data_IF_720714230696
#
_entry.id   IF_720714230696
#
_cell.length_a   1.000
_cell.length_b   1.000
_cell.length_c   1.000
_cell.angle_alpha   90.00
_cell.angle_beta   90.00
_cell.angle_gamma   90.00
#
_symmetry.space_group_name_H-M   'P 1'
#
loop_
_entity.id
_entity.type
_entity.pdbx_description
1 polymer ?
#
# COMPACT_ATOMS: atom_id res chain seq x y z
N UNK A 1 -20.60 23.80 -34.29
CA UNK A 1 -20.31 24.13 -32.84
C UNK A 1 -21.48 23.36 -32.53
N UNK A 2 -21.33 22.11 -32.13
CA UNK A 2 -22.35 21.53 -31.47
C UNK A 2 -21.60 21.05 -29.76
N UNK A 3 -21.93 22.11 -28.95
CA UNK A 3 -21.74 21.74 -27.47
C UNK A 3 -22.20 20.35 -27.18
N UNK A 4 -21.60 19.33 -26.50
CA UNK A 4 -21.83 18.15 -25.84
C UNK A 4 -21.56 18.37 -24.37
N UNK A 5 -22.80 18.61 -23.81
CA UNK A 5 -22.63 18.91 -22.36
C UNK A 5 -22.32 17.46 -22.22
N UNK A 6 -21.63 17.02 -20.87
CA UNK A 6 -20.54 15.80 -20.01
C UNK A 6 -21.48 15.85 -19.02
N UNK A 7 -22.69 14.50 -18.88
CA UNK A 7 -23.53 14.29 -18.05
C UNK A 7 -21.90 14.32 -16.46
N UNK A 8 -23.11 14.58 -15.32
CA UNK A 8 -22.28 14.28 -14.09
C UNK A 8 -22.48 12.95 -13.70
N UNK A 9 -21.06 12.40 -13.81
CA UNK A 9 -21.21 10.86 -13.23
C UNK A 9 -22.06 10.60 -11.65
N UNK A 10 -22.87 9.70 -11.66
CA UNK A 10 -23.77 9.23 -10.33
C UNK A 10 -22.81 8.80 -9.77
N UNK A 11 -22.46 9.60 -8.05
CA UNK A 11 -21.74 8.41 -7.61
C UNK A 11 -22.55 7.36 -7.17
N UNK A 12 -22.11 6.04 -7.10
CA UNK A 12 -22.40 4.98 -6.58
C UNK A 12 -23.36 5.04 -5.11
N UNK A 13 -24.64 4.93 -4.91
CA UNK A 13 -25.15 4.65 -4.02
C UNK A 13 -25.37 3.05 -3.57
N UNK A 14 -23.98 2.72 -2.86
CA UNK A 14 -24.01 1.65 -1.77
C UNK A 14 -24.58 1.51 -0.77
N UNK A 15 -24.72 0.70 0.21
CA UNK A 15 -25.85 0.99 1.55
C UNK A 15 -24.09 1.27 2.33
N UNK A 16 -24.27 2.86 2.79
CA UNK A 16 -23.58 3.36 3.48
C UNK A 16 -23.48 3.10 4.90
N UNK A 17 -22.24 1.87 5.47
CA UNK A 17 -21.91 1.73 6.46
C UNK A 17 -21.51 2.45 7.68
N UNK A 18 -21.75 2.38 9.12
CA UNK A 18 -20.92 3.25 9.81
C UNK A 18 -20.03 3.36 9.19
N UNK A 19 -19.65 4.71 9.25
CA UNK A 19 -18.30 5.75 9.41
C UNK A 19 -17.64 5.46 10.20
N UNK A 20 -16.71 4.78 10.29
CA UNK A 20 -15.48 4.90 11.31
C UNK A 20 -14.43 5.81 11.67
N UNK A 21 -13.90 6.55 12.53
CA UNK A 21 -12.95 7.25 12.72
C UNK A 21 -11.70 6.79 13.49
N UNK A 22 -10.50 7.61 12.73
CA UNK A 22 -9.05 7.57 13.47
C UNK A 22 -8.97 8.81 13.60
N UNK A 23 -8.05 8.68 14.72
CA UNK A 23 -7.01 9.95 15.57
C UNK A 23 -6.46 10.09 14.59
N UNK A 24 -6.39 11.31 13.78
CA UNK A 24 -5.00 10.97 12.83
C UNK A 24 -4.86 12.52 12.83
N UNK A 25 -3.87 13.01 12.05
CA UNK A 25 -2.97 14.74 11.89
C UNK A 25 -3.67 14.65 10.14
N UNK A 26 -4.02 15.93 9.92
CA UNK A 26 -4.09 17.19 10.23
C UNK A 26 -5.72 17.08 11.29
N UNK A 27 -6.05 16.05 11.13
CA UNK A 27 -7.78 16.33 11.84
C UNK A 27 -7.91 14.79 11.56
N UNK A 28 -9.03 14.38 12.41
CA UNK A 28 -9.48 12.93 12.39
C UNK A 28 -9.84 12.52 11.54
N UNK A 29 -9.47 11.61 10.83
CA UNK A 29 -9.70 10.57 9.31
C UNK A 29 -10.87 9.74 10.16
N UNK A 30 -12.37 10.03 8.92
CA UNK A 30 -13.74 9.77 8.76
C UNK A 30 -13.51 8.26 7.59
N UNK A 31 -14.18 7.22 7.75
CA UNK A 31 -13.79 6.12 6.21
C UNK A 31 -15.30 5.32 6.42
N UNK A 32 -15.57 4.83 5.64
CA UNK A 32 -16.44 3.59 5.68
C UNK A 32 -15.56 2.44 5.28
N UNK A 33 -15.71 1.22 6.04
CA UNK A 33 -14.93 0.04 6.24
C UNK A 33 -15.07 -0.67 4.55
N UNK A 34 -16.80 -0.13 4.04
CA UNK A 34 -16.69 -1.27 3.05
C UNK A 34 -16.28 -0.56 1.64
N UNK A 35 -15.88 0.59 1.62
CA UNK A 35 -15.09 1.25 0.24
C UNK A 35 -13.97 2.02 0.57
N UNK A 36 -13.26 1.22 1.59
CA UNK A 36 -11.65 1.53 2.01
C UNK A 36 -11.00 0.26 1.76
N UNK A 37 -9.46 0.61 1.18
CA UNK A 37 -9.00 -0.39 0.98
C UNK A 37 -7.31 -0.25 1.55
N UNK A 38 -7.36 -1.52 2.51
CA UNK A 38 -5.51 -1.95 3.02
C UNK A 38 -4.91 -1.51 1.57
N UNK A 39 -3.77 -1.10 1.55
CA UNK A 39 -2.95 -1.23 0.29
C UNK A 39 -0.94 -1.24 0.87
N UNK A 40 -0.66 -2.61 0.81
CA UNK A 40 0.77 -2.94 1.15
C UNK A 40 1.36 -2.62 -0.05
N UNK A 41 2.17 -1.54 -0.11
CA UNK A 41 3.38 -1.33 -0.91
C UNK A 41 4.66 -1.56 -1.05
N UNK A 42 4.95 -2.79 -1.55
CA UNK A 42 6.13 -3.10 -2.33
C UNK A 42 6.76 -3.99 -0.45
N UNK A 43 6.39 -4.59 0.22
CA UNK A 43 7.04 -5.37 1.16
C UNK A 43 7.67 -6.79 0.68
N UNK A 44 8.88 -6.30 -0.49
CA UNK A 44 9.42 -7.68 -1.17
C UNK A 44 10.91 -7.70 -0.51
N UNK A 45 11.41 -9.31 -0.81
CA UNK A 45 12.22 -9.68 -0.40
C UNK A 45 13.75 -8.56 -0.34
N UNK A 46 13.40 -8.58 -1.79
CA UNK A 46 14.51 -7.67 -2.98
C UNK A 46 14.87 -6.06 -2.09
N UNK A 47 13.66 -5.45 -0.97
CA UNK A 47 13.49 -3.98 -0.43
C UNK A 47 14.19 -4.53 1.00
N UNK A 48 13.65 -5.47 1.65
CA UNK A 48 13.57 -5.39 3.41
C UNK A 48 14.63 -7.17 3.70
N UNK A 49 15.44 -7.29 2.80
CA UNK A 49 16.52 -8.56 3.12
C UNK A 49 18.02 -8.71 2.49
N UNK A 50 18.63 -8.75 3.31
CA UNK A 50 20.17 -8.66 2.90
C UNK A 50 20.19 -9.50 1.16
N UNK A 51 20.88 -9.30 0.49
CA UNK A 51 21.12 -9.87 -1.14
C UNK A 51 20.01 -9.25 -1.96
N UNK A 52 19.28 -8.38 -1.24
CA UNK A 52 18.25 -7.75 -2.04
C UNK A 52 18.76 -6.89 -3.11
N UNK A 53 18.23 -5.77 -3.42
CA UNK A 53 18.17 -4.76 -4.65
C UNK A 53 18.83 -3.19 -3.56
N UNK A 54 17.57 -3.12 -2.56
CA UNK A 54 18.12 -2.10 -1.00
C UNK A 54 19.18 -2.31 -0.82
N UNK A 55 19.91 -2.96 -0.47
CA UNK A 55 21.01 -2.94 -0.27
C UNK A 55 22.06 -2.96 -1.14
N UNK A 56 21.81 -3.84 -2.14
CA UNK A 56 22.79 -3.31 -3.33
C UNK A 56 23.59 -1.89 -3.74
N UNK A 57 22.04 -1.37 -3.34
CA UNK A 57 22.56 0.42 -3.42
C UNK A 57 22.88 1.09 -2.23
N UNK A 58 23.44 0.12 -1.77
CA UNK A 58 24.01 0.39 -0.26
C UNK A 58 23.70 0.90 0.56
N UNK A 59 22.10 0.44 1.04
CA UNK A 59 21.04 0.91 1.88
C UNK A 59 21.14 -0.58 3.16
N UNK A 60 21.09 -0.11 4.29
CA UNK A 60 20.30 -0.69 5.30
C UNK A 60 18.99 -0.83 5.34
N UNK A 61 18.91 -2.22 5.19
CA UNK A 61 17.93 -2.83 5.26
C UNK A 61 17.08 -2.88 6.38
N UNK A 62 17.62 -3.28 7.15
CA UNK A 62 16.99 -2.87 8.69
C UNK A 62 16.27 -1.76 9.20
N UNK A 63 16.39 -0.79 8.49
CA UNK A 63 15.74 0.65 8.65
C UNK A 63 14.59 0.04 8.33
N UNK A 64 14.09 -1.02 7.42
CA UNK A 64 12.59 -0.97 6.66
C UNK A 64 11.83 -2.09 7.81
N UNK A 65 12.89 -2.80 8.13
CA UNK A 65 11.95 -4.27 9.28
C UNK A 65 11.49 -3.58 10.86
N UNK A 66 11.49 -2.97 11.05
CA UNK A 66 10.52 -1.63 11.85
C UNK A 66 9.48 -2.09 11.63
N UNK A 67 8.81 -1.73 9.92
CA UNK A 67 7.42 -1.38 9.58
C UNK A 67 6.98 -3.28 9.55
N UNK A 68 7.71 -4.45 10.09
CA UNK A 68 7.23 -5.68 9.49
C UNK A 68 6.21 -5.91 11.00
N UNK A 69 6.57 -5.59 12.44
CA UNK A 69 5.37 -6.07 13.52
C UNK A 69 3.99 -5.28 13.17
N UNK A 70 4.00 -3.83 13.41
CA UNK A 70 3.09 -2.98 13.80
C UNK A 70 2.44 -3.45 11.93
N UNK A 71 2.45 -3.49 10.92
CA UNK A 71 2.19 -4.15 9.69
C UNK A 71 1.13 -5.39 9.75
N UNK A 72 1.92 -6.62 10.50
CA UNK A 72 1.68 -7.17 10.19
C UNK A 72 0.20 -7.65 11.05
N UNK A 73 -0.19 -6.61 11.96
CA UNK A 73 -0.89 -6.64 13.70
C UNK A 73 -1.98 -5.45 12.24
N UNK A 74 -1.72 -4.59 11.59
CA UNK A 74 -2.96 -4.20 10.91
C UNK A 74 -3.06 -5.00 9.98
N UNK A 75 -2.71 -5.65 8.97
CA UNK A 75 -3.08 -6.80 7.94
C UNK A 75 -4.12 -7.25 8.74
N UNK A 76 -3.71 -8.53 9.81
CA UNK A 76 -4.54 -9.65 10.29
C UNK A 76 -5.97 -8.79 11.02
N UNK A 77 -5.74 -7.90 11.56
CA UNK A 77 -7.58 -6.70 11.55
C UNK A 77 -7.91 -6.47 10.42
N UNK A 78 -7.25 -6.00 9.44
CA UNK A 78 -8.42 -5.52 8.12
C UNK A 78 -8.84 -6.90 7.81
N UNK A 79 -7.99 -7.79 7.57
CA UNK A 79 -8.59 -9.23 7.29
C UNK A 79 -9.89 -9.88 8.02
N UNK A 80 -10.07 -9.59 9.61
CA UNK A 80 -10.74 -9.82 10.25
C UNK A 80 -11.70 -9.02 10.10
N UNK A 81 -11.43 -7.87 10.15
CA UNK A 81 -13.01 -7.06 9.76
C UNK A 81 -13.16 -6.89 8.19
N UNK A 82 -12.76 -7.61 7.22
CA UNK A 82 -13.47 -7.69 6.12
C UNK A 82 -13.11 -6.64 5.07
N UNK A 83 -12.14 -5.88 5.31
CA UNK A 83 -11.22 -4.95 4.35
C UNK A 83 -10.72 -5.45 3.06
N UNK A 84 -11.38 -4.98 2.14
CA UNK A 84 -10.46 -5.11 1.03
C UNK A 84 -8.60 -4.84 0.97
N UNK A 85 -8.27 -6.11 0.43
CA UNK A 85 -6.75 -5.96 0.57
C UNK A 85 -5.88 -6.17 -0.68
N UNK A 86 -5.17 -5.28 -0.67
CA UNK A 86 -4.36 -5.04 -1.96
C UNK A 86 -2.84 -5.41 -1.96
N UNK A 87 -2.14 -5.77 -2.36
CA UNK A 87 -0.48 -6.03 -2.07
C UNK A 87 -0.12 -5.24 -3.91
N UNK A 88 1.47 -4.76 -3.41
CA UNK A 88 1.48 -4.40 -4.73
C UNK A 88 3.30 -4.86 -4.79
N UNK A 89 4.08 -5.24 -6.11
CA UNK A 89 5.00 -5.51 -6.00
C UNK A 89 5.84 -4.85 -6.71
N UNK A 90 6.84 -4.50 -6.87
CA UNK A 90 8.11 -4.02 -7.78
C UNK A 90 8.34 -4.90 -8.80
N UNK A 91 8.31 -4.99 -10.12
CA UNK A 91 9.34 -5.83 -10.63
C UNK A 91 9.01 -5.58 -12.29
N UNK A 92 9.71 -6.07 -13.00
CA UNK A 92 10.24 -6.19 -14.41
C UNK A 92 9.56 -7.30 -15.21
N UNK A 93 9.11 -7.30 -16.22
CA UNK A 93 9.54 -8.62 -17.30
C UNK A 93 10.76 -9.54 -17.38
N UNK A 94 11.04 -10.46 -17.54
CA UNK A 94 12.03 -11.57 -17.26
C UNK A 94 12.84 -10.75 -18.61
N UNK A 95 12.58 -10.17 -19.52
CA UNK A 95 13.16 -10.02 -21.23
C UNK A 95 13.39 -8.14 -21.01
N UNK A 96 12.73 -7.94 -19.90
CA UNK A 96 13.23 -6.06 -19.73
C UNK A 96 12.73 -5.19 -20.93
N UNK A 97 11.28 -5.65 -21.23
CA UNK A 97 10.84 -5.25 -22.40
C UNK A 97 10.14 -3.60 -21.82
N UNK A 98 9.97 -4.04 -20.15
CA UNK A 98 9.05 -2.99 -19.79
C UNK A 98 9.83 -2.26 -18.98
N UNK A 99 10.97 -2.05 -18.98
CA UNK A 99 11.62 -1.02 -18.17
C UNK A 99 12.81 -0.36 -19.09
N UNK A 100 12.54 0.62 -18.65
CA UNK A 100 13.07 2.08 -19.23
C UNK A 100 14.20 2.59 -19.58
N UNK A 101 15.14 2.82 -20.39
CA UNK A 101 16.76 2.90 -20.39
C UNK A 101 17.31 3.78 -19.62
N UNK A 102 16.64 4.50 -19.28
CA UNK A 102 17.17 5.65 -17.98
C UNK A 102 16.92 5.02 -16.78
N UNK A 103 15.93 3.91 -16.82
CA UNK A 103 16.15 3.07 -14.97
C UNK A 103 16.98 2.35 -15.09
N UNK A 104 16.94 1.53 -16.08
CA UNK A 104 18.07 1.02 -15.76
C UNK A 104 19.35 1.26 -15.95
N UNK A 105 19.59 2.25 -16.53
CA UNK A 105 20.90 2.80 -16.12
C UNK A 105 21.51 3.82 -15.28
N UNK A 106 20.53 3.96 -14.05
CA UNK A 106 20.65 5.48 -13.26
C UNK A 106 21.07 4.26 -12.10
N UNK A 107 21.88 5.09 -10.98
CA UNK A 107 22.20 5.05 -9.95
C UNK A 107 23.31 4.47 -10.35
N UNK A 108 23.80 3.71 -8.70
CA UNK A 108 25.99 3.46 -8.54
C UNK A 108 25.33 1.91 -7.45
N UNK A 109 24.36 1.31 -8.47
CA UNK A 109 23.99 -0.14 -7.39
C UNK A 109 24.72 -1.06 -7.81
N UNK A 110 25.03 -1.86 -6.60
CA UNK A 110 26.22 -2.92 -7.15
C UNK A 110 26.10 -4.42 -8.20
N UNK A 111 23.89 -4.26 -7.57
CA UNK A 111 23.32 -4.95 -8.84
C UNK A 111 22.16 -4.26 -9.44
N UNK A 112 21.95 -4.09 -10.37
CA UNK A 112 21.21 -3.50 -11.08
C UNK A 112 19.88 -4.46 -11.34
N UNK A 113 18.68 -3.77 -11.85
CA UNK A 113 17.61 -4.87 -12.49
C UNK A 113 17.87 -5.66 -13.44
N UNK A 114 17.43 -6.27 -13.26
CA UNK A 114 17.89 -8.05 -13.77
C UNK A 114 18.96 -8.77 -13.78
N UNK A 115 20.07 -7.97 -13.39
CA UNK A 115 21.39 -8.92 -12.59
C UNK A 115 20.97 -10.07 -11.59
N UNK A 116 21.86 -11.06 -12.01
CA UNK A 116 21.53 -11.75 -11.04
C UNK A 116 22.55 -11.65 -9.54
N UNK A 117 21.30 -12.03 -8.55
CA UNK A 117 21.77 -11.86 -7.25
C UNK A 117 21.69 -13.32 -6.44
N UNK A 118 21.73 -12.84 -5.16
CA UNK A 118 21.65 -14.32 -4.05
C UNK A 118 20.22 -15.05 -3.78
N UNK A 119 19.13 -13.82 -4.55
CA UNK A 119 17.66 -14.41 -4.14
C UNK A 119 16.81 -13.77 -5.73
N UNK A 120 17.82 -14.54 -6.62
CA UNK A 120 17.37 -14.23 -7.82
C UNK A 120 17.37 -13.42 -8.61
N UNK A 121 17.23 -12.88 -10.03
CA UNK A 121 17.44 -11.56 -10.71
C UNK A 121 16.67 -10.49 -10.36
N UNK A 122 17.62 -9.71 -9.88
CA UNK A 122 16.71 -8.31 -9.20
C UNK A 122 15.49 -7.82 -9.39
N UNK A 123 14.85 -7.82 -8.98
CA UNK A 123 12.99 -7.17 -9.44
C UNK A 123 12.62 -7.85 -10.57
N UNK A 124 13.23 -8.98 -10.74
CA UNK A 124 11.92 -9.29 -12.00
C UNK A 124 10.84 -10.51 -11.60
N UNK A 125 9.91 -10.02 -11.91
CA UNK A 125 8.50 -10.83 -11.78
C UNK A 125 8.57 -12.48 -11.54
N UNK A 126 8.22 -13.23 -10.88
CA UNK A 126 8.93 -14.60 -10.86
C UNK A 126 10.01 -15.38 -9.37
N UNK A 127 11.04 -14.10 -9.53
CA UNK A 127 12.49 -14.23 -8.91
C UNK A 127 11.86 -14.45 -7.38
N UNK A 128 12.55 -14.93 -6.80
CA UNK A 128 12.21 -15.13 -4.94
C UNK A 128 12.50 -13.78 -4.33
N UNK A 129 13.55 -12.95 -4.56
CA UNK A 129 13.65 -11.60 -4.28
C UNK A 129 12.49 -10.99 -4.27
N UNK A 130 11.80 -10.73 -5.95
CA UNK A 130 10.98 -10.15 -6.05
C UNK A 130 9.84 -10.22 -5.16
N UNK A 131 9.41 -11.39 -4.67
CA UNK A 131 8.05 -11.94 -3.63
C UNK A 131 7.94 -11.08 -2.73
N UNK A 132 6.67 -11.16 -2.10
CA UNK A 132 6.46 -10.44 -0.61
C UNK A 132 7.01 -10.95 0.41
N UNK A 133 7.83 -10.60 1.15
CA UNK A 133 7.97 -11.42 2.48
C UNK A 133 6.95 -12.59 3.05
N UNK A 134 7.51 -13.35 3.88
CA UNK A 134 6.68 -14.47 4.16
C UNK A 134 5.56 -13.91 5.34
N UNK A 135 5.80 -12.83 6.33
CA UNK A 135 5.48 -12.22 7.48
C UNK A 135 4.21 -11.77 6.80
N UNK A 136 4.07 -10.90 5.91
CA UNK A 136 3.12 -10.61 5.10
C UNK A 136 2.25 -10.69 3.85
N UNK A 137 2.71 -12.52 3.85
CA UNK A 137 1.70 -13.07 2.39
C UNK A 137 0.45 -12.72 1.88
N UNK A 138 0.20 -12.47 0.95
CA UNK A 138 -0.95 -12.95 0.47
C UNK A 138 -1.72 -13.72 0.80
N UNK A 139 -3.08 -13.75 1.11
CA UNK A 139 -3.86 -15.15 0.97
C UNK A 139 -4.74 -14.82 -0.10
N UNK A 140 -5.43 -16.46 -0.27
CA UNK A 140 -6.84 -15.95 -1.49
C UNK A 140 -7.83 -15.45 -1.54
N UNK A 141 -7.87 -14.66 -2.42
CA UNK A 141 -8.68 -13.44 -2.46
C UNK A 141 -8.23 -12.69 -2.06
N UNK A 142 -6.86 -11.90 -2.22
CA UNK A 142 -6.58 -10.79 -2.25
C UNK A 142 -5.82 -10.34 -3.33
N UNK A 143 -5.56 -9.11 -3.81
CA UNK A 143 -5.43 -8.39 -5.36
C UNK A 143 -3.93 -8.21 -5.05
N UNK A 144 -2.57 -9.16 -5.63
CA UNK A 144 -1.48 -8.62 -5.61
C UNK A 144 -1.37 -7.76 -7.59
N UNK A 145 -0.62 -7.08 -7.57
CA UNK A 145 -0.39 -6.11 -8.41
C UNK A 145 0.95 -5.66 -8.87
N UNK A 146 1.35 -6.42 -9.64
CA UNK A 146 2.90 -6.42 -10.03
C UNK A 146 3.55 -4.59 -10.81
N UNK A 147 3.81 -4.16 -10.69
CA UNK A 147 3.90 -2.76 -11.42
C UNK A 147 5.57 -2.09 -11.56
N UNK A 148 5.72 -1.69 -12.70
CA UNK A 148 7.29 -1.44 -13.46
C UNK A 148 7.26 -0.10 -12.98
N UNK A 149 6.44 0.67 -12.40
CA UNK A 149 6.94 2.25 -11.84
C UNK A 149 7.01 1.98 -10.59
N UNK A 150 7.26 3.48 -9.73
CA UNK A 150 7.26 3.72 -8.61
C UNK A 150 6.00 3.47 -8.11
N UNK A 151 4.87 4.58 -8.41
CA UNK A 151 3.80 4.50 -7.75
C UNK A 151 2.97 3.22 -8.63
N UNK A 152 1.44 2.84 -7.76
CA UNK A 152 0.82 1.89 -7.93
C UNK A 152 0.11 1.95 -9.36
N UNK A 153 -0.37 3.24 -9.61
CA UNK A 153 -1.55 3.60 -10.72
C UNK A 153 -0.35 3.51 -12.25
N UNK A 154 0.99 3.88 -12.52
CA UNK A 154 1.19 3.29 -13.57
C UNK A 154 1.60 2.23 -14.38
N UNK A 155 0.75 2.21 -15.71
CA UNK A 155 0.99 0.60 -16.38
C UNK A 155 0.67 -0.48 -15.43
N UNK A 156 -0.89 -0.45 -14.37
CA UNK A 156 -0.94 -1.47 -14.41
C UNK A 156 -2.41 -1.49 -13.86
N UNK A 157 -3.34 -2.39 -13.56
CA UNK A 157 -4.43 -2.22 -13.45
C UNK A 157 -5.03 -1.85 -11.90
N UNK A 158 -4.35 -1.27 -11.56
CA UNK A 158 -4.54 -0.94 -9.42
C UNK A 158 -5.85 0.19 -9.90
N UNK A 159 -5.57 0.97 -10.60
CA UNK A 159 -7.06 2.41 -10.58
C UNK A 159 -8.09 1.51 -11.00
N UNK A 160 -8.28 0.73 -12.14
CA UNK A 160 -9.62 -0.13 -12.28
C UNK A 160 -9.80 -1.48 -11.16
N UNK A 161 -8.59 -1.77 -10.50
CA UNK A 161 -9.35 -2.51 -9.53
C UNK A 161 -9.80 -1.54 -8.31
N UNK A 162 -9.39 -0.85 -7.69
CA UNK A 162 -10.00 0.34 -7.16
C UNK A 162 -11.89 0.48 -7.33
N UNK A 163 -11.72 0.85 -8.86
CA UNK A 163 -13.03 1.43 -9.67
C UNK A 163 -14.17 0.19 -9.10
N UNK A 164 -13.63 -0.95 -9.53
CA UNK A 164 -14.50 -1.97 -9.92
C UNK A 164 -14.94 -2.65 -8.32
N UNK A 165 -14.26 -2.31 -7.37
CA UNK A 165 -14.81 -2.53 -5.81
C UNK A 165 -15.37 -1.68 -5.30
N UNK A 166 -15.68 -0.69 -5.92
CA UNK A 166 -16.35 0.85 -5.26
C UNK A 166 -15.43 1.61 -4.29
N UNK A 167 -13.66 1.45 -4.19
CA UNK A 167 -12.95 2.02 -3.20
C UNK A 167 -13.32 3.42 -3.64
N UNK A 168 -12.93 4.48 -2.30
CA UNK A 168 -12.75 5.50 -2.51
C UNK A 168 -11.89 6.22 -1.26
N UNK A 169 -11.24 5.14 -0.24
CA UNK A 169 -10.38 5.52 0.88
C UNK A 169 -9.47 4.54 0.88
N UNK A 170 -8.12 4.82 0.95
CA UNK A 170 -6.95 3.89 1.00
C UNK A 170 -6.12 3.78 1.93
N UNK A 171 -6.12 3.17 3.06
CA UNK A 171 -4.90 3.15 3.98
C UNK A 171 -4.04 2.65 3.28
N UNK A 172 -2.87 3.68 3.45
CA UNK A 172 -1.47 3.40 2.86
C UNK A 172 -0.30 2.82 3.43
N UNK A 173 0.25 1.68 3.46
CA UNK A 173 1.81 0.83 4.33
C UNK A 173 2.60 0.44 3.32
N UNK A 174 3.83 0.40 3.48
CA UNK A 174 4.51 -0.42 2.61
C UNK A 174 5.78 0.59 2.79
N UNK A 175 6.80 0.36 1.55
CA UNK A 175 8.12 0.91 1.56
C UNK A 175 8.01 1.14 0.23
N UNK A 176 8.81 2.18 0.05
CA UNK A 176 9.75 3.11 0.77
C UNK A 176 9.00 4.37 0.55
N UNK A 177 8.80 5.43 1.99
CA UNK A 177 7.93 5.94 2.27
C UNK A 177 8.09 7.71 1.24
N UNK A 178 9.09 7.96 1.18
CA UNK A 178 9.40 8.66 -0.14
C UNK A 178 9.17 8.59 -1.49
N UNK A 179 9.48 7.27 -2.08
CA UNK A 179 9.25 6.80 -3.06
C UNK A 179 8.10 6.21 -4.09
N UNK A 180 7.99 4.67 -3.74
CA UNK A 180 6.91 4.09 -3.67
C UNK A 180 5.42 4.23 -3.45
N UNK A 181 5.41 4.45 -1.79
CA UNK A 181 4.26 5.09 -1.16
C UNK A 181 3.90 6.51 -1.29
N UNK A 182 5.04 7.58 -1.35
CA UNK A 182 4.58 8.89 -1.67
C UNK A 182 3.89 8.98 -2.68
N UNK A 183 4.34 8.42 -3.91
CA UNK A 183 4.49 8.36 -5.36
C UNK A 183 2.76 7.97 -5.46
N UNK A 184 2.32 6.79 -4.86
CA UNK A 184 1.08 6.38 -5.17
C UNK A 184 0.00 7.32 -4.38
N UNK A 185 0.23 7.86 -3.16
CA UNK A 185 -0.65 8.95 -2.45
C UNK A 185 -0.71 10.08 -3.13
N UNK A 186 0.26 10.29 -3.35
CA UNK A 186 -0.38 11.63 -4.11
C UNK A 186 -0.95 11.41 -5.87
N UNK A 187 -0.69 10.24 -6.37
CA UNK A 187 -1.12 10.24 -7.83
C UNK A 187 -2.96 9.77 -7.32
N UNK A 188 -2.61 9.08 -6.37
CA UNK A 188 -4.20 8.73 -5.65
C UNK A 188 -4.82 9.90 -5.23
N UNK A 189 -4.19 11.05 -4.58
CA UNK A 189 -4.88 12.23 -4.15
C UNK A 189 -5.61 12.55 -5.62
N UNK A 190 -5.09 13.21 -6.30
CA UNK A 190 -4.77 13.74 -7.87
C UNK A 190 -6.64 12.52 -8.90
N UNK A 191 -6.72 11.22 -8.32
CA UNK A 191 -7.60 10.74 -8.72
C UNK A 191 -8.73 10.65 -7.82
N UNK A 192 -9.14 11.23 -6.66
CA UNK A 192 -9.99 11.54 -5.83
C UNK A 192 -10.20 10.73 -4.87
N UNK A 193 -8.89 9.84 -4.68
CA UNK A 193 -9.05 8.92 -3.40
C UNK A 193 -8.38 9.84 -2.09
N UNK A 194 -9.48 9.75 -0.88
CA UNK A 194 -8.59 10.05 0.37
C UNK A 194 -7.53 8.86 0.83
N UNK A 195 -6.32 9.42 1.16
CA UNK A 195 -5.42 8.55 1.87
C UNK A 195 -5.12 8.96 3.03
N UNK A 196 -5.32 8.03 4.18
CA UNK A 196 -4.54 7.36 5.59
C UNK A 196 -3.26 7.01 5.47
N UNK A 197 -2.07 7.20 5.79
CA UNK A 197 -0.82 6.51 5.48
C UNK A 197 -0.72 6.47 6.97
N UNK A 198 -0.36 5.20 7.02
CA UNK A 198 0.10 4.94 8.75
C UNK A 198 1.59 4.72 9.10
N UNK A 199 2.00 5.70 10.15
CA UNK A 199 3.41 6.32 10.38
C UNK A 199 4.29 5.53 10.64
N UNK A 200 3.80 4.23 11.18
CA UNK A 200 5.21 3.22 11.95
C UNK A 200 4.95 1.80 10.93
N UNK A 201 3.62 2.15 9.84
CA UNK A 201 3.37 0.82 8.90
C UNK A 201 4.39 1.61 7.55
N UNK A 202 4.52 2.54 7.61
CA UNK A 202 5.59 2.91 6.28
C UNK A 202 7.51 3.26 6.65
N UNK A 203 8.43 3.05 5.80
CA UNK A 203 9.77 2.44 6.14
C UNK A 203 10.18 3.44 5.43
N UNK A 204 11.22 4.05 5.51
CA UNK A 204 12.14 4.48 4.63
C UNK A 204 13.83 4.07 5.54
N UNK A 205 14.69 4.00 4.33
CA UNK A 205 16.65 3.78 4.44
C UNK A 205 17.10 5.35 5.26
N UNK A 206 16.22 6.40 5.00
CA UNK A 206 16.41 7.76 5.75
C UNK A 206 15.64 8.50 6.77
N UNK A 207 16.32 8.16 7.61
CA UNK A 207 14.96 8.51 8.96
C UNK A 207 14.56 9.98 8.76
N UNK A 208 15.14 11.25 8.06
CA UNK A 208 14.66 11.89 7.68
C UNK A 208 13.52 12.19 6.76
N UNK A 209 13.83 11.64 5.51
CA UNK A 209 13.22 11.41 4.60
C UNK A 209 11.74 10.90 4.92
N UNK A 210 11.64 9.77 5.54
CA UNK A 210 10.61 9.33 6.18
C UNK A 210 9.70 10.53 7.09
N UNK A 211 10.59 10.80 8.03
CA UNK A 211 9.97 12.13 9.00
C UNK A 211 9.21 13.40 7.79
N UNK A 212 10.06 14.12 6.69
CA UNK A 212 9.25 15.20 5.91
C UNK A 212 8.68 14.45 4.78
N UNK A 213 8.75 12.68 4.68
CA UNK A 213 7.70 12.45 3.53
C UNK A 213 5.94 12.37 4.29
N UNK A 214 6.03 12.26 5.57
CA UNK A 214 4.53 12.04 6.60
C UNK A 214 4.28 13.26 6.61
N UNK A 215 5.32 14.80 7.27
CA UNK A 215 4.92 15.80 7.49
C UNK A 215 4.22 16.51 5.84
N UNK A 216 4.93 16.37 4.92
CA UNK A 216 3.91 16.52 3.68
C UNK A 216 2.75 16.24 2.73
N UNK A 217 2.60 14.89 3.71
CA UNK A 217 1.06 14.37 3.55
C UNK A 217 0.13 15.04 4.17
N UNK A 218 0.49 15.62 5.86
CA UNK A 218 -0.28 15.92 6.32
C UNK A 218 -0.26 17.53 6.33
N UNK A 219 0.53 18.30 5.73
CA UNK A 219 0.71 19.73 5.37
C UNK A 219 -0.51 20.29 4.66
N UNK A 220 -0.39 21.72 5.48
CA UNK A 220 -1.75 22.12 4.48
C UNK A 220 -3.22 22.33 4.39
N UNK A 221 -3.49 21.14 6.02
CA UNK A 221 -4.62 20.70 5.75
C UNK A 221 -4.92 19.31 5.46
N UNK A 222 -3.54 18.73 5.23
CA UNK A 222 -4.27 17.21 4.58
C UNK A 222 -3.99 17.52 3.37
N UNK A 223 -2.64 18.11 2.61
CA UNK A 223 -3.06 18.40 0.81
C UNK A 223 -2.89 16.91 0.61
N UNK A 224 -2.78 16.01 0.99
CA UNK A 224 -2.16 14.74 0.08
C UNK A 224 -2.81 13.39 0.96
N UNK A 225 -3.33 14.15 2.47
CA UNK A 225 -4.12 13.08 3.19
C UNK A 225 -3.76 13.21 4.85
N UNK A 226 -4.18 11.62 5.53
CA UNK A 226 -4.06 11.56 6.89
C UNK A 226 -2.78 11.19 7.36
N UNK A 227 -2.50 11.24 8.30
CA UNK A 227 -1.18 10.28 9.15
C UNK A 227 -1.41 10.28 10.15
N UNK A 228 -1.98 9.01 10.48
CA UNK A 228 -1.76 8.22 11.90
C UNK A 228 -1.34 6.48 12.08
N UNK A 229 -0.44 6.18 13.22
CA UNK A 229 -0.20 5.53 13.85
C UNK A 229 -1.29 4.29 13.99
N UNK A 230 -0.16 3.30 13.80
CA UNK A 230 -1.10 1.94 13.83
C UNK A 230 -1.84 1.60 15.02
N UNK A 231 -1.68 1.85 16.17
CA UNK A 231 -2.71 1.78 16.89
C UNK A 231 -3.94 2.40 17.09
N UNK A 232 -3.56 3.72 16.68
CA UNK A 232 -4.89 4.25 16.26
C UNK A 232 -6.23 3.40 15.19
N UNK A 233 -5.79 2.91 14.00
CA UNK A 233 -6.69 2.33 13.05
C UNK A 233 -6.88 1.34 13.83
N UNK A 234 -6.13 0.33 14.42
CA UNK A 234 -6.52 -0.76 15.14
C UNK A 234 -7.45 -0.49 16.02
N UNK A 235 -7.82 0.84 17.06
CA UNK A 235 -9.03 1.33 17.79
C UNK A 235 -10.08 1.23 17.09
N UNK A 236 -10.24 1.92 15.58
CA UNK A 236 -11.06 2.31 15.21
C UNK A 236 -11.83 0.67 14.09
N UNK A 237 -10.82 0.04 14.23
CA UNK A 237 -11.72 -0.70 14.04
C UNK A 237 -12.14 -1.93 14.70
N UNK A 238 -12.01 -1.71 16.45
CA UNK A 238 -12.60 -2.83 17.21
C UNK A 238 -14.04 -2.92 17.45
N UNK A 239 -14.84 -2.03 16.58
CA UNK A 239 -16.23 -2.57 16.92
C UNK A 239 -16.33 -3.60 15.83
N UNK A 240 -15.84 -3.39 15.02
CA UNK A 240 -16.03 -4.59 13.63
C UNK A 240 -15.73 -5.67 14.46
N UNK A 241 -14.40 -6.07 14.58
CA UNK A 241 -13.85 -7.12 14.80
C UNK A 241 -14.85 -7.54 16.47
N UNK A 242 -15.13 -7.26 17.08
CA UNK A 242 -16.06 -7.43 18.34
C UNK A 242 -17.72 -8.04 17.36
N UNK A 243 -18.20 -7.43 16.68
CA UNK A 243 -19.08 -7.92 15.55
C UNK A 243 -18.69 -9.36 15.14
N UNK A 244 -17.42 -9.45 14.31
CA UNK A 244 -17.21 -10.67 13.60
C UNK A 244 -17.06 -11.92 15.23
N UNK A 245 -16.28 -11.66 15.80
CA UNK A 245 -16.21 -12.36 16.65
C UNK A 245 -17.35 -13.09 17.40
N UNK A 246 -18.50 -12.33 17.73
CA UNK A 246 -19.55 -12.68 18.33
C UNK A 246 -20.56 -13.35 17.13
N UNK A 247 -20.38 -13.27 15.89
CA UNK A 247 -21.34 -14.17 14.85
C UNK A 247 -20.59 -15.39 14.84
N UNK A 248 -19.19 -15.19 14.94
CA UNK A 248 -18.51 -16.55 14.62
C UNK A 248 -18.92 -17.34 15.83
N UNK A 249 -19.38 -17.24 17.43
CA UNK A 249 -19.16 -17.50 18.33
C UNK A 249 -21.10 -18.13 18.24
N UNK A 250 -21.51 -17.53 17.51
CA UNK A 250 -23.29 -17.92 17.85
C UNK A 250 -23.65 -18.90 16.35
N UNK A 251 -22.62 -18.88 15.52
CA UNK A 251 -22.27 -19.81 14.63
C UNK A 251 -21.85 -21.25 14.80
N UNK A 252 -21.05 -21.04 15.81
CA UNK A 252 -20.24 -22.25 16.63
C UNK A 252 -21.71 -23.10 17.51
N UNK A 253 -22.11 -22.81 18.04
CA UNK A 253 -23.49 -23.38 19.59
C UNK A 253 -24.50 -23.62 18.56
N UNK A 254 -24.94 -23.07 17.47
CA UNK A 254 -25.69 -23.96 16.38
C UNK A 254 -25.55 -24.95 15.50
N UNK A 255 -24.13 -25.73 15.50
CA UNK A 255 -23.64 -26.74 14.84
C UNK A 255 -23.67 -28.00 16.35
#
# INVERSE_FOLDING_TARGET
MTDTASTPTETPTGPVGTPLTVGARPYDFAFDPATTALVLIDMQRDFLEPGGFGESLGNDVGQLRGTIEPLRAVLAAARAAGLTVIHTREGHLPDLSDLPAAKLHRGNATLRIGDVGPKGRILIRGEYGQDIIDELAPIDGETVIDKPGKGAFYATAFGDVLRAKGITSLVVTGVTTEVCVHTTVREANDRGYECLVLSDCVGSYFPDFQRVALEMVAAQGGIFGWVAPSPAFLAALEPLLATATATAAAASTAS
#
